data_IF_797334357183
#
_entry.id   IF_797334357183
#
_cell.length_a   1.000
_cell.length_b   1.000
_cell.length_c   1.000
_cell.angle_alpha   90.00
_cell.angle_beta   90.00
_cell.angle_gamma   90.00
#
_symmetry.space_group_name_H-M   'P 1'
#
loop_
_entity.id
_entity.type
_entity.pdbx_description
1 polymer ?
#
# COMPACT_ATOMS: atom_id res chain seq x y z
N UNK A 1 -3.18 64.66 22.12
CA UNK A 1 -3.59 63.99 20.56
C UNK A 1 -3.19 62.35 20.48
N UNK A 2 -3.54 61.62 20.02
CA UNK A 2 -3.85 60.32 20.66
C UNK A 2 -3.42 59.47 18.80
N UNK A 3 -2.78 58.69 18.81
CA UNK A 3 -2.22 58.25 17.52
C UNK A 3 -2.66 56.72 17.59
N UNK A 4 -3.79 56.36 16.72
CA UNK A 4 -4.42 54.92 16.70
C UNK A 4 -3.14 54.43 16.17
N UNK A 5 -2.60 52.74 16.48
CA UNK A 5 -2.26 51.79 16.36
C UNK A 5 -2.97 51.09 15.46
N UNK A 6 -3.02 50.80 14.43
CA UNK A 6 -3.91 49.94 13.10
C UNK A 6 -3.47 48.39 13.93
N UNK A 7 -4.33 47.96 14.09
CA UNK A 7 -4.52 45.88 14.11
C UNK A 7 -4.17 45.85 13.02
N UNK A 8 -2.75 44.50 12.98
CA UNK A 8 -2.10 43.88 11.25
C UNK A 8 -3.24 42.90 11.58
N UNK A 9 -3.92 42.85 10.16
CA UNK A 9 -4.82 41.49 9.96
C UNK A 9 -3.81 39.99 9.95
N UNK A 10 -3.90 39.49 10.75
CA UNK A 10 -3.77 38.00 10.47
C UNK A 10 -4.13 37.28 9.48
N UNK A 11 -3.15 37.49 8.22
CA UNK A 11 -3.22 36.91 6.97
C UNK A 11 -3.37 35.13 7.23
N UNK A 12 -3.86 34.51 8.03
CA UNK A 12 -4.24 32.99 7.95
C UNK A 12 -5.03 32.61 6.81
N UNK A 13 -4.43 32.37 5.35
CA UNK A 13 -4.17 31.87 3.98
C UNK A 13 -3.39 30.32 4.18
N UNK A 14 -4.42 29.57 5.22
CA UNK A 14 -4.57 28.20 5.09
C UNK A 14 -4.30 27.67 3.57
N UNK A 15 -2.59 27.61 2.95
CA UNK A 15 -2.70 27.06 1.76
C UNK A 15 -3.46 25.50 1.44
N UNK A 16 -4.47 26.00 0.88
CA UNK A 16 -5.34 25.02 0.15
C UNK A 16 -4.65 24.20 -0.85
N UNK A 17 -3.62 23.85 -0.74
CA UNK A 17 -3.02 22.44 -1.36
C UNK A 17 -3.80 22.29 -2.93
N UNK A 18 -3.54 22.99 -3.74
CA UNK A 18 -3.95 22.46 -5.13
C UNK A 18 -3.64 21.25 -5.36
N UNK A 19 -4.73 20.22 -5.20
CA UNK A 19 -4.44 18.95 -5.63
C UNK A 19 -4.29 19.07 -7.22
N UNK A 20 -3.27 18.24 -7.89
CA UNK A 20 -3.02 18.45 -9.19
C UNK A 20 -4.39 18.13 -10.10
N UNK A 21 -4.63 18.44 -11.41
CA UNK A 21 -6.06 18.44 -11.92
C UNK A 21 -6.28 16.91 -12.56
N UNK A 22 -5.51 15.76 -12.07
CA UNK A 22 -4.87 14.19 -12.43
C UNK A 22 -4.19 13.54 -11.19
N UNK A 23 -4.13 14.39 -9.78
CA UNK A 23 -4.52 12.94 -9.06
C UNK A 23 -4.07 11.60 -9.15
N UNK A 24 -3.83 10.74 -8.94
CA UNK A 24 -3.46 9.45 -9.30
C UNK A 24 -3.39 8.35 -7.95
N UNK A 25 -3.62 9.10 -6.67
CA UNK A 25 -4.08 8.66 -5.78
C UNK A 25 -5.40 7.85 -5.64
N UNK A 26 -5.13 6.83 -4.73
CA UNK A 26 -6.18 6.01 -4.96
C UNK A 26 -6.03 5.11 -6.40
N UNK A 27 -5.25 4.66 -7.17
CA UNK A 27 -4.95 4.02 -8.42
C UNK A 27 -3.96 3.09 -8.18
N UNK A 28 -4.35 2.03 -9.26
CA UNK A 28 -3.19 1.26 -9.31
C UNK A 28 -2.02 1.48 -10.69
N UNK A 29 -0.83 1.53 -10.38
CA UNK A 29 0.19 1.39 -11.58
C UNK A 29 0.15 0.06 -11.78
N UNK A 30 0.13 -0.38 -13.32
CA UNK A 30 0.61 -1.66 -13.55
C UNK A 30 2.06 -1.27 -14.86
N UNK A 31 3.08 -2.13 -14.12
CA UNK A 31 4.26 -1.62 -15.00
C UNK A 31 4.12 -2.66 -16.51
N UNK A 32 4.25 -1.87 -17.19
CA UNK A 32 4.25 -2.39 -18.96
C UNK A 32 5.47 -3.38 -18.80
N UNK A 33 5.80 -4.49 -19.63
CA UNK A 33 6.57 -5.29 -20.06
C UNK A 33 8.03 -4.17 -20.93
N UNK A 34 7.34 -3.08 -21.15
CA UNK A 34 9.02 -1.95 -21.25
C UNK A 34 9.42 -1.57 -20.55
N UNK A 35 8.89 -1.65 -19.45
CA UNK A 35 9.55 -1.09 -18.31
C UNK A 35 11.02 -1.68 -18.51
N UNK A 36 12.11 -1.08 -18.68
CA UNK A 36 13.38 -1.74 -18.41
C UNK A 36 14.06 -2.24 -17.18
N UNK A 37 13.34 -1.52 -16.25
CA UNK A 37 13.50 -1.97 -14.95
C UNK A 37 13.21 -2.98 -14.39
N UNK A 38 14.03 -4.42 -14.04
CA UNK A 38 13.68 -5.77 -13.56
C UNK A 38 12.93 -6.06 -12.52
N UNK A 39 13.16 -4.87 -11.46
CA UNK A 39 12.54 -4.86 -10.10
C UNK A 39 11.12 -4.49 -9.93
N UNK A 40 10.28 -3.83 -11.04
CA UNK A 40 9.46 -3.47 -11.01
C UNK A 40 8.75 -4.07 -12.29
N UNK A 41 9.57 -5.31 -13.04
CA UNK A 41 8.52 -5.86 -14.05
C UNK A 41 7.65 -6.81 -13.34
N UNK A 42 6.31 -6.78 -13.95
CA UNK A 42 5.10 -7.33 -13.93
C UNK A 42 4.61 -6.88 -12.20
N UNK A 43 5.18 -5.42 -11.91
CA UNK A 43 4.14 -5.24 -10.75
C UNK A 43 3.18 -4.34 -10.85
N UNK A 44 2.21 -4.64 -9.53
CA UNK A 44 1.25 -3.61 -9.62
C UNK A 44 1.31 -2.89 -8.24
N UNK A 45 1.28 -1.65 -8.52
CA UNK A 45 2.03 -0.63 -6.94
C UNK A 45 0.82 0.29 -7.09
N UNK A 46 0.19 0.03 -5.28
CA UNK A 46 -0.80 1.24 -5.42
C UNK A 46 -0.43 2.83 -4.95
N UNK A 47 -1.14 3.82 -5.62
CA UNK A 47 -0.93 4.67 -5.57
C UNK A 47 -1.23 5.41 -3.68
N UNK A 48 -0.09 5.81 -2.90
CA UNK A 48 -1.17 6.40 -1.68
C UNK A 48 -0.71 7.96 -1.73
N UNK A 49 0.01 8.27 -2.51
CA UNK A 49 0.41 9.75 -2.18
C UNK A 49 0.87 10.45 -3.72
N UNK A 50 0.35 11.39 -4.30
CA UNK A 50 0.65 11.79 -5.69
C UNK A 50 -0.20 13.49 -5.46
N UNK A 51 1.34 14.17 -5.78
CA UNK A 51 0.96 15.74 -5.45
C UNK A 51 2.57 16.46 -6.28
N UNK A 52 2.64 17.83 -6.41
CA UNK A 52 3.62 18.59 -6.77
C UNK A 52 4.95 18.21 -6.38
N UNK A 53 5.11 17.66 -4.90
CA UNK A 53 6.22 17.05 -4.51
C UNK A 53 6.23 15.60 -5.04
N UNK A 54 5.94 15.01 -5.84
CA UNK A 54 6.14 13.56 -6.67
C UNK A 54 4.71 12.51 -5.97
N UNK A 55 5.15 11.12 -5.65
CA UNK A 55 4.43 10.21 -5.39
C UNK A 55 4.88 9.28 -4.74
N UNK A 56 4.28 8.40 -3.77
CA UNK A 56 4.50 7.28 -3.16
C UNK A 56 3.34 6.09 -3.12
N UNK A 57 4.11 4.98 -3.70
CA UNK A 57 2.79 4.27 -3.42
C UNK A 57 3.75 2.57 -3.12
N UNK A 58 2.81 1.53 -3.14
CA UNK A 58 3.13 0.70 -2.37
C UNK A 58 3.09 -0.49 -3.15
N UNK A 59 3.92 -1.50 -3.73
CA UNK A 59 4.02 -2.54 -5.03
C UNK A 59 3.03 -3.70 -4.40
N UNK A 60 1.96 -4.24 -4.48
CA UNK A 60 1.04 -5.15 -4.04
C UNK A 60 1.12 -6.44 -4.33
N UNK A 61 2.00 -6.88 -5.36
CA UNK A 61 2.47 -8.08 -5.41
C UNK A 61 3.93 -9.06 -5.71
N UNK A 62 5.12 -8.44 -4.99
CA UNK A 62 6.19 -8.51 -4.97
C UNK A 62 6.49 -9.36 -3.32
N UNK A 63 6.36 -10.59 -3.07
CA UNK A 63 6.71 -11.30 -2.23
C UNK A 63 8.22 -11.27 -1.59
N UNK A 64 8.24 -10.81 -0.22
CA UNK A 64 9.35 -11.18 0.31
C UNK A 64 10.19 -12.55 0.56
N UNK A 65 9.55 -13.46 0.77
CA UNK A 65 9.39 -15.05 1.24
C UNK A 65 9.33 -14.96 2.73
N UNK A 66 8.75 -14.39 3.58
CA UNK A 66 8.71 -14.77 5.09
C UNK A 66 7.02 -14.10 4.42
N UNK A 67 6.39 -15.25 5.94
CA UNK A 67 5.28 -14.91 6.11
C UNK A 67 5.22 -13.86 7.30
N UNK A 68 3.63 -13.25 7.58
CA UNK A 68 3.17 -12.42 8.77
C UNK A 68 4.10 -13.39 10.30
N UNK A 69 3.66 -14.02 10.36
CA UNK A 69 4.46 -14.90 11.91
C UNK A 69 5.85 -14.96 11.59
N UNK A 70 6.49 -14.78 10.92
CA UNK A 70 8.03 -14.83 10.92
C UNK A 70 8.32 -13.13 11.08
N UNK A 71 7.68 -12.29 10.49
CA UNK A 71 7.91 -10.78 10.68
C UNK A 71 7.75 -10.41 11.92
N UNK A 72 6.65 -11.18 12.73
CA UNK A 72 6.29 -10.75 14.33
C UNK A 72 7.02 -11.26 15.21
N UNK A 73 7.66 -12.51 15.11
CA UNK A 73 8.74 -12.79 15.81
C UNK A 73 10.17 -12.33 15.91
N UNK A 74 10.20 -10.88 14.85
CA UNK A 74 11.56 -10.23 14.46
C UNK A 74 11.04 -8.83 15.61
N UNK A 75 9.87 -9.12 16.00
CA UNK A 75 9.38 -7.67 16.19
C UNK A 75 9.09 -7.28 18.12
N UNK A 76 8.58 -8.74 18.25
CA UNK A 76 8.22 -9.15 19.63
C UNK A 76 9.55 -9.11 20.37
N UNK A 77 9.72 -8.51 21.75
CA UNK A 77 10.71 -8.77 22.40
C UNK A 77 11.14 -10.52 23.00
N UNK A 78 11.99 -11.02 23.30
CA UNK A 78 12.26 -12.79 23.36
C UNK A 78 11.53 -13.07 25.11
N UNK A 79 11.27 -11.27 25.82
CA UNK A 79 10.91 -11.83 26.81
C UNK A 79 9.52 -11.94 27.79
N UNK A 80 8.99 -11.86 26.29
CA UNK A 80 7.15 -11.93 26.46
C UNK A 80 6.70 -13.30 26.10
N UNK A 81 7.67 -14.49 25.99
CA UNK A 81 7.25 -15.87 25.29
C UNK A 81 6.24 -16.48 26.48
N UNK A 82 5.71 -16.14 27.19
CA UNK A 82 4.94 -16.54 28.30
C UNK A 82 3.72 -16.48 28.56
N UNK A 83 3.09 -15.75 27.56
CA UNK A 83 1.50 -14.84 27.74
C UNK A 83 0.78 -15.35 26.82
N UNK A 84 -0.14 -16.17 27.43
CA UNK A 84 -1.37 -16.45 26.86
C UNK A 84 -1.68 -17.83 25.79
N UNK A 85 -1.05 -19.04 26.30
CA UNK A 85 -2.72 -19.79 25.67
C UNK A 85 -3.60 -19.21 26.00
N UNK A 86 -4.77 -18.59 25.14
CA UNK A 86 -5.84 -18.80 25.76
C UNK A 86 -6.91 -19.58 25.60
N UNK A 87 -7.26 -20.18 26.89
CA UNK A 87 -8.40 -21.58 26.56
C UNK A 87 -9.58 -20.59 25.54
N UNK A 88 -9.62 -21.69 24.39
CA UNK A 88 -10.73 -21.09 23.49
C UNK A 88 -11.84 -21.87 24.27
N UNK A 89 -13.31 -21.02 24.24
CA UNK A 89 -14.41 -21.52 24.29
C UNK A 89 -14.56 -22.42 22.39
N UNK A 90 -16.04 -22.87 22.35
CA UNK A 90 -16.17 -23.45 21.34
C UNK A 90 -16.94 -22.60 20.43
N UNK A 91 -17.17 -21.38 20.56
CA UNK A 91 -17.30 -20.19 19.94
C UNK A 91 -15.92 -19.55 18.67
N UNK A 92 -15.25 -20.04 19.58
CA UNK A 92 -13.66 -19.25 19.05
C UNK A 92 -12.75 -20.04 18.05
N UNK A 93 -13.37 -21.16 17.45
CA UNK A 93 -13.29 -22.40 16.31
C UNK A 93 -12.92 -21.68 15.04
N UNK A 94 -13.78 -20.84 14.64
CA UNK A 94 -14.08 -19.91 13.30
C UNK A 94 -13.63 -18.86 13.22
N UNK A 95 -12.78 -18.41 14.29
CA UNK A 95 -12.26 -17.11 14.48
C UNK A 95 -10.41 -17.45 14.26
N UNK A 96 -10.07 -18.97 14.46
CA UNK A 96 -8.68 -19.70 15.01
C UNK A 96 -8.39 -19.84 13.74
N UNK A 97 -9.62 -19.59 12.89
CA UNK A 97 -8.83 -20.44 11.45
C UNK A 97 -8.82 -19.41 10.53
N UNK A 98 -9.36 -18.25 10.82
CA UNK A 98 -9.16 -16.92 9.74
C UNK A 98 -7.78 -16.38 10.40
N UNK A 99 -7.91 -16.12 11.92
CA UNK A 99 -6.15 -15.54 12.82
C UNK A 99 -5.20 -16.80 11.98
N UNK A 100 -5.26 -17.84 11.83
CA UNK A 100 -4.06 -17.99 11.30
C UNK A 100 -3.72 -17.86 10.00
N UNK A 101 -4.50 -18.34 8.80
CA UNK A 101 -4.85 -17.93 7.52
C UNK A 101 -3.91 -16.30 7.39
N UNK A 102 -4.28 -15.92 8.06
CA UNK A 102 -4.27 -14.46 7.99
C UNK A 102 -2.29 -14.07 8.61
N UNK A 103 -1.40 -15.10 9.54
CA UNK A 103 -0.65 -14.87 9.74
C UNK A 103 0.36 -15.87 8.94
N UNK A 104 -0.53 -16.74 7.63
CA UNK A 104 0.27 -17.34 6.61
C UNK A 104 0.19 -16.84 5.93
N UNK A 105 -0.02 -15.11 5.49
CA UNK A 105 0.24 -13.81 4.77
C UNK A 105 1.69 -13.73 4.30
N UNK A 106 1.63 -13.88 2.99
CA UNK A 106 3.04 -12.98 2.48
C UNK A 106 3.11 -11.52 2.42
N UNK A 107 4.44 -11.51 3.56
CA UNK A 107 4.79 -10.16 3.31
C UNK A 107 5.36 -10.07 2.18
N UNK A 108 5.02 -8.35 1.72
CA UNK A 108 5.20 -7.87 -0.36
C UNK A 108 6.61 -7.34 0.61
N UNK A 109 7.12 -6.79 -0.61
CA UNK A 109 8.27 -5.64 -0.85
C UNK A 109 7.39 -4.55 -1.14
N UNK A 110 7.10 -3.40 -0.83
CA UNK A 110 6.49 -2.08 -0.70
C UNK A 110 7.20 -1.52 -2.11
N UNK A 111 7.90 -1.50 -2.10
CA UNK A 111 9.52 -0.33 -2.77
C UNK A 111 11.20 -0.78 -2.38
N UNK A 112 11.80 -0.02 -3.43
CA UNK A 112 13.19 -0.16 -2.79
C UNK A 112 13.58 0.97 -1.94
N UNK A 113 12.93 1.81 -1.49
CA UNK A 113 12.98 3.22 -0.37
C UNK A 113 13.02 2.53 0.98
N UNK A 114 13.44 2.50 1.71
CA UNK A 114 13.50 1.98 3.34
C UNK A 114 12.50 1.01 3.40
N UNK A 115 13.19 -0.29 2.79
CA UNK A 115 13.03 -1.52 3.11
C UNK A 115 12.73 -2.23 4.08
N UNK A 116 13.56 -1.66 5.45
CA UNK A 116 13.24 -1.92 7.07
C UNK A 116 11.49 -1.37 7.60
N UNK A 117 11.01 -0.20 7.57
CA UNK A 117 9.68 -0.02 7.27
C UNK A 117 9.11 -0.90 6.78
N UNK A 118 8.05 -1.15 7.91
CA UNK A 118 6.43 -2.24 7.66
C UNK A 118 5.59 -0.67 7.29
N UNK A 119 4.92 -0.93 6.39
CA UNK A 119 3.56 -0.31 5.90
C UNK A 119 2.51 -1.64 5.83
N UNK A 120 0.97 -1.38 6.71
CA UNK A 120 0.03 -1.46 6.22
C UNK A 120 -0.84 -1.38 5.52
N UNK A 121 -1.62 -1.32 4.64
CA UNK A 121 -2.88 -1.18 3.72
C UNK A 121 -4.18 -1.97 4.43
N UNK A 122 -4.86 -1.50 4.98
CA UNK A 122 -5.56 -1.86 5.05
C UNK A 122 -7.33 -1.38 4.67
N UNK A 123 -8.26 -2.19 5.56
CA UNK A 123 -9.49 -2.18 5.44
C UNK A 123 -9.66 -1.33 6.59
N UNK A 124 -10.90 0.38 6.05
CA UNK A 124 -10.82 1.40 6.98
C UNK A 124 -11.46 1.12 8.56
N UNK A 125 -10.66 1.21 9.46
CA UNK A 125 -10.82 0.71 10.83
C UNK A 125 -9.88 1.85 11.21
N UNK A 126 -10.30 2.85 12.40
CA UNK A 126 -9.60 3.94 13.04
C UNK A 126 -8.97 3.05 14.75
N UNK A 127 -7.92 4.08 15.49
CA UNK A 127 -7.77 3.74 16.42
C UNK A 127 -6.18 3.21 16.89
N UNK A 128 -5.58 3.27 15.25
CA UNK A 128 -3.69 3.02 15.54
C UNK A 128 -3.13 4.23 15.55
N UNK A 129 -2.08 4.52 15.97
CA UNK A 129 -1.23 5.53 16.08
C UNK A 129 -0.35 6.80 15.09
N UNK A 130 -0.46 5.64 14.49
CA UNK A 130 0.48 5.95 13.16
C UNK A 130 -0.55 5.94 11.63
N UNK A 131 -2.02 6.52 11.45
CA UNK A 131 -2.73 6.32 10.58
C UNK A 131 -3.04 7.00 9.46
N UNK A 132 -2.90 7.35 8.40
CA UNK A 132 -3.71 8.14 7.75
C UNK A 132 -4.73 7.55 6.12
N UNK A 133 -6.14 8.19 6.25
CA UNK A 133 -6.95 7.99 5.54
C UNK A 133 -6.51 8.09 3.92
N UNK A 134 -6.94 6.89 3.30
CA UNK A 134 -6.42 7.11 1.65
C UNK A 134 -7.48 7.64 0.96
N UNK A 135 -8.62 6.60 1.45
CA UNK A 135 -10.16 6.92 1.18
C UNK A 135 -11.02 6.65 2.11
N UNK A 136 -12.33 6.25 1.82
CA UNK A 136 -13.37 6.13 2.62
C UNK A 136 -12.89 4.75 3.57
N UNK A 137 -12.72 4.00 2.49
CA UNK A 137 -12.53 2.03 2.46
C UNK A 137 -11.14 1.72 2.73
N UNK A 138 -10.46 3.07 2.82
CA UNK A 138 -8.80 2.68 2.67
C UNK A 138 -8.02 3.26 4.01
N UNK A 139 -7.28 2.57 4.56
CA UNK A 139 -5.78 3.62 5.41
C UNK A 139 -4.70 2.98 5.35
N UNK A 140 -3.78 3.53 5.60
CA UNK A 140 -2.33 3.12 5.63
C UNK A 140 -1.88 3.22 7.21
N UNK A 141 -1.44 2.76 7.64
CA UNK A 141 -0.28 2.66 9.07
C UNK A 141 0.74 2.05 9.66
N UNK A 142 1.62 2.90 9.91
CA UNK A 142 3.19 2.58 9.87
C UNK A 142 3.84 2.30 11.16
N UNK A 143 2.40 2.01 12.44
CA UNK A 143 2.57 1.85 13.80
C UNK A 143 2.87 0.69 13.99
N UNK A 144 3.31 -0.14 14.80
CA UNK A 144 3.83 -1.27 15.76
C UNK A 144 2.66 -1.48 16.39
N UNK A 145 1.50 -0.70 16.55
CA UNK A 145 0.48 -1.49 17.26
C UNK A 145 -0.54 -2.32 16.73
N UNK A 146 -0.60 -2.11 15.07
CA UNK A 146 -1.41 -2.29 14.05
C UNK A 146 -0.86 -3.88 13.34
N UNK A 147 0.70 -3.85 13.65
CA UNK A 147 1.41 -5.23 13.24
C UNK A 147 0.81 -6.04 14.32
N UNK A 148 0.86 -6.05 15.52
CA UNK A 148 0.59 -6.59 16.80
C UNK A 148 -0.98 -7.38 17.16
N UNK A 149 -1.52 -6.71 16.41
CA UNK A 149 -2.63 -6.81 16.64
C UNK A 149 -3.49 -7.77 15.32
N UNK A 150 -2.38 -7.70 14.17
CA UNK A 150 -3.16 -8.66 12.50
C UNK A 150 -2.91 -10.23 13.21
N UNK A 151 -2.42 -10.94 14.11
CA UNK A 151 -2.63 -11.94 14.95
C UNK A 151 -3.90 -12.25 15.65
N UNK A 152 -4.10 -11.22 16.25
CA UNK A 152 -5.82 -11.13 16.97
C UNK A 152 -6.76 -10.91 16.06
N UNK A 153 -8.24 -11.05 17.10
CA UNK A 153 -9.52 -10.92 16.47
C UNK A 153 -9.52 -8.83 16.24
N UNK A 154 -8.72 -7.97 16.89
CA UNK A 154 -8.69 -6.43 16.81
C UNK A 154 -7.78 -6.29 15.23
N UNK A 155 -7.32 -7.38 14.01
CA UNK A 155 -7.32 -7.29 12.93
C UNK A 155 -7.99 -6.75 12.29
N UNK A 156 -7.74 -5.63 11.15
CA UNK A 156 -8.70 -5.02 9.77
C UNK A 156 -9.19 -6.14 9.43
N UNK A 157 -10.07 -5.93 8.99
CA UNK A 157 -11.22 -7.30 8.08
C UNK A 157 -9.90 -7.72 7.09
N UNK A 158 -9.51 -6.70 5.88
CA UNK A 158 -8.70 -6.91 5.01
C UNK A 158 -7.63 -6.07 5.24
N UNK A 159 -6.57 -6.75 4.76
CA UNK A 159 -4.95 -6.04 5.17
C UNK A 159 -4.03 -6.85 4.09
N UNK A 160 -2.84 -5.91 3.70
CA UNK A 160 -1.56 -6.27 2.87
C UNK A 160 -0.85 -5.72 3.69
N UNK A 161 0.83 -6.09 4.12
CA UNK A 161 1.66 -6.19 4.51
C UNK A 161 2.83 -5.73 3.91
N UNK A 162 3.40 -4.99 4.09
CA UNK A 162 4.60 -4.62 3.03
C UNK A 162 5.73 -3.90 3.84
N UNK A 163 7.29 -3.68 3.01
CA UNK A 163 8.26 -3.51 3.62
C UNK A 163 8.82 -2.68 2.21
N UNK A 164 9.50 -1.46 3.11
CA UNK A 164 9.38 -0.57 2.03
C UNK A 164 8.37 0.11 1.24
N UNK A 165 8.78 1.16 0.56
CA UNK A 165 8.05 2.04 -0.89
C UNK A 165 8.33 1.83 -1.45
N UNK A 166 7.49 2.80 -3.37
CA UNK A 166 7.91 3.31 -4.12
C UNK A 166 8.13 4.63 -4.09
N UNK A 167 8.96 5.51 -4.92
CA UNK A 167 8.72 7.20 -4.25
C UNK A 167 9.23 6.99 -6.61
N UNK A 168 8.38 8.54 -6.00
CA UNK A 168 8.92 9.37 -7.31
C UNK A 168 9.15 10.80 -7.07
N UNK A 169 9.54 11.36 -7.48
CA UNK A 169 10.29 12.58 -7.67
C UNK A 169 9.31 13.79 -7.78
N UNK A 170 9.27 14.92 -8.29
CA UNK A 170 8.08 15.72 -8.76
C UNK A 170 8.37 15.89 -10.00
N UNK A 171 7.39 15.67 -10.97
CA UNK A 171 7.31 15.19 -12.41
C UNK A 171 7.64 13.90 -12.91
N UNK A 172 8.09 12.92 -12.19
CA UNK A 172 9.22 11.53 -12.62
C UNK A 172 7.89 10.82 -13.08
N UNK A 173 6.55 10.62 -12.30
CA UNK A 173 5.61 9.57 -12.44
C UNK A 173 4.89 9.89 -13.89
N UNK A 174 4.31 11.58 -14.05
CA UNK A 174 3.93 11.92 -15.26
C UNK A 174 5.13 11.77 -16.63
N UNK A 175 6.60 12.32 -16.30
CA UNK A 175 7.44 11.29 -17.36
C UNK A 175 7.22 9.91 -17.62
N UNK A 176 6.97 8.84 -16.94
CA UNK A 176 7.09 7.53 -16.68
C UNK A 176 5.83 7.08 -17.82
N UNK A 177 5.03 7.85 -17.04
CA UNK A 177 3.46 7.76 -18.07
C UNK A 177 3.19 7.88 -19.83
N UNK A 178 3.58 9.33 -19.59
CA UNK A 178 4.10 9.72 -20.95
C UNK A 178 4.92 8.44 -21.71
N UNK A 179 5.77 7.79 -21.37
CA UNK A 179 6.88 7.00 -21.63
C UNK A 179 6.20 5.80 -21.60
N UNK A 180 4.90 5.64 -21.57
CA UNK A 180 3.88 4.41 -21.40
C UNK A 180 4.96 3.09 -20.63
N UNK A 181 6.15 3.66 -19.83
CA UNK A 181 6.13 2.57 -18.70
C UNK A 181 5.16 2.29 -18.06
N UNK A 182 4.21 2.93 -17.89
CA UNK A 182 3.08 2.48 -16.66
C UNK A 182 1.58 2.57 -17.36
N UNK A 183 0.54 1.93 -16.81
CA UNK A 183 -0.82 1.74 -17.21
C UNK A 183 -1.24 2.19 -15.61
N UNK A 184 -2.21 2.80 -16.01
CA UNK A 184 -3.41 2.85 -14.30
C UNK A 184 -4.78 2.83 -14.52
N UNK A 185 -5.21 2.28 -13.22
CA UNK A 185 -6.93 2.40 -13.28
C UNK A 185 -7.38 2.66 -11.84
N UNK A 186 -8.36 3.03 -11.33
CA UNK A 186 -8.74 3.18 -10.45
C UNK A 186 -8.59 1.51 -9.16
N UNK A 187 -8.52 1.52 -7.97
CA UNK A 187 -8.38 0.78 -7.16
C UNK A 187 -9.30 -0.06 -7.09
N UNK A 188 -9.31 -1.05 -7.05
CA UNK A 188 -10.40 -2.31 -7.30
C UNK A 188 -9.71 -3.57 -5.85
N UNK A 189 -10.84 -3.44 -4.86
CA UNK A 189 -11.04 -4.15 -3.49
C UNK A 189 -10.75 -5.31 -3.98
N UNK A 190 -10.86 -5.97 -5.01
CA UNK A 190 -10.82 -7.71 -5.39
C UNK A 190 -9.12 -7.82 -6.17
N UNK A 191 -8.73 -6.86 -6.50
CA UNK A 191 -7.52 -6.87 -7.23
C UNK A 191 -6.45 -6.86 -5.55
N UNK A 192 -7.29 -5.76 -4.80
CA UNK A 192 -6.08 -5.34 -3.88
C UNK A 192 -5.99 -6.58 -2.93
N UNK A 193 -7.18 -7.42 -1.89
CA UNK A 193 -7.22 -8.41 -1.10
C UNK A 193 -7.62 -9.34 -1.53
N UNK A 194 -7.94 -9.66 -2.59
CA UNK A 194 -9.09 -11.32 -2.80
C UNK A 194 -7.94 -11.87 -4.31
N UNK A 195 -7.41 -11.30 -4.53
CA UNK A 195 -6.76 -11.57 -5.59
C UNK A 195 -5.67 -12.76 -5.05
N UNK A 196 -5.13 -13.51 -5.59
CA UNK A 196 -3.79 -14.34 -5.47
C UNK A 196 -2.77 -13.36 -6.02
N UNK A 197 -1.60 -12.87 -5.02
CA UNK A 197 -0.58 -12.09 -5.31
C UNK A 197 0.15 -12.36 -6.71
N UNK A 198 0.34 -13.29 -6.92
CA UNK A 198 0.93 -13.89 -8.75
C UNK A 198 -0.29 -13.56 -9.60
N UNK A 199 -1.18 -13.85 -9.38
CA UNK A 199 -2.71 -13.15 -10.28
C UNK A 199 -2.53 -11.31 -10.78
N UNK A 200 -2.16 -10.58 -9.52
CA UNK A 200 -2.90 -9.41 -9.54
C UNK A 200 -2.45 -8.45 -10.64
N UNK A 201 -1.01 -8.81 -10.83
CA UNK A 201 -0.74 -8.19 -12.47
C UNK A 201 -1.38 -8.22 -13.65
N UNK A 202 -2.07 -9.75 -13.45
CA UNK A 202 -2.78 -10.04 -14.72
C UNK A 202 -4.25 -10.10 -14.64
N UNK A 203 -4.63 -9.73 -13.60
CA UNK A 203 -5.57 -8.83 -12.92
C UNK A 203 -5.97 -7.80 -13.40
N UNK A 204 -4.93 -6.81 -13.18
CA UNK A 204 -4.89 -5.24 -13.41
C UNK A 204 -5.28 -4.81 -14.75
N UNK A 205 -4.25 -5.83 -15.59
CA UNK A 205 -4.52 -5.65 -16.87
C UNK A 205 -5.63 -5.96 -17.93
N UNK A 206 -6.16 -7.01 -17.33
CA UNK A 206 -7.40 -7.76 -18.23
C UNK A 206 -8.64 -6.73 -17.66
N UNK A 207 -8.40 -5.84 -16.72
CA UNK A 207 -9.21 -4.53 -16.08
C UNK A 207 -9.39 -3.86 -17.14
N UNK A 208 -7.91 -3.34 -17.43
CA UNK A 208 -8.18 -2.51 -18.69
C UNK A 208 -8.26 -2.62 -20.27
N UNK A 209 -9.09 -3.99 -20.65
CA UNK A 209 -9.24 -4.30 -21.44
C UNK A 209 -7.70 -5.29 -22.59
N UNK A 210 -6.62 -5.10 -22.20
CA UNK A 210 -5.65 -5.20 -21.91
C UNK A 210 -5.08 -6.84 -22.88
N UNK A 211 -5.19 -7.58 -24.14
CA UNK A 211 -4.82 -9.04 -24.05
C UNK A 211 -3.02 -9.08 -23.86
N UNK A 212 -2.59 -10.06 -22.89
CA UNK A 212 -1.03 -9.69 -22.58
C UNK A 212 -0.94 -10.75 -23.91
N UNK A 213 -1.38 -11.44 -24.72
CA UNK A 213 -0.84 -12.25 -25.77
C UNK A 213 -0.33 -11.24 -27.04
N UNK A 214 -0.80 -10.38 -26.88
CA UNK A 214 -0.47 -9.25 -28.06
C UNK A 214 0.76 -8.32 -27.18
N UNK A 215 0.99 -8.03 -25.76
CA UNK A 215 2.29 -7.28 -25.22
C UNK A 215 3.53 -8.19 -25.14
N UNK A 216 3.65 -9.27 -25.69
CA UNK A 216 4.35 -10.44 -25.58
C UNK A 216 5.30 -10.48 -27.05
N UNK A 217 4.45 -10.23 -27.74
CA UNK A 217 4.73 -10.43 -29.32
C UNK A 217 5.90 -9.50 -29.92
N UNK A 218 5.83 -8.32 -28.86
CA UNK A 218 6.62 -6.84 -29.68
C UNK A 218 8.06 -6.98 -29.60
N UNK A 219 8.35 -8.00 -28.87
CA UNK A 219 9.80 -8.33 -28.46
C UNK A 219 10.28 -9.26 -29.38
N UNK A 220 10.47 -8.89 -30.66
CA UNK A 220 11.38 -9.71 -31.71
C UNK A 220 10.97 -9.79 -32.97
N UNK A 221 12.22 -8.72 -33.45
CA UNK A 221 12.80 -8.88 -34.93
C UNK A 221 12.74 -7.33 -35.30
N UNK A 222 13.66 -6.70 -35.11
CA UNK A 222 14.94 -5.85 -35.89
C UNK A 222 16.23 -6.36 -35.97
#
# INVERSE_FOLDING_TARGET
MVGMKSEGEYNDQAKIKSMPMNSLENHLLIAMPSLGDPYFNKTVTYICEHNEEGAMGLIINLPVNITLSDLLKQIEPEDDAEAQVVESSKEDVVNATDITNSLEQLVLSGGPISQQRGFVLHSSQSGWSSSLALSKELMITTSKDILLALGTQKAPEKFIVTLGYAGWGPGQLEEELQANSWLTTPVDSEILFNTPIELRWKKATEKLGIDLAHLSSDIGHA
#
